data_IF_433609345221
#
_entry.id   IF_433609345221
#
_cell.length_a   1.000
_cell.length_b   1.000
_cell.length_c   1.000
_cell.angle_alpha   90.00
_cell.angle_beta   90.00
_cell.angle_gamma   90.00
#
_symmetry.space_group_name_H-M   'P 1'
#
loop_
_entity.id
_entity.type
_entity.pdbx_description
1 polymer ?
#
# COMPACT_ATOMS: atom_id res chain seq x y z
N UNK A 1 20.28 -24.39 51.09
CA UNK A 1 20.47 -24.23 49.46
C UNK A 1 19.38 -23.44 49.11
N UNK A 2 20.17 -22.09 48.49
CA UNK A 2 19.02 -20.64 48.06
C UNK A 2 18.81 -21.60 46.63
N UNK A 3 17.25 -21.40 46.38
CA UNK A 3 16.71 -22.12 45.15
C UNK A 3 16.71 -20.25 44.44
N UNK A 4 17.21 -20.61 43.31
CA UNK A 4 17.42 -19.19 42.36
C UNK A 4 16.30 -19.28 41.44
N UNK A 5 15.32 -18.48 41.76
CA UNK A 5 14.24 -18.06 41.06
C UNK A 5 14.44 -17.04 39.87
N UNK A 6 14.72 -17.69 38.49
CA UNK A 6 14.53 -18.15 37.23
C UNK A 6 13.65 -16.94 37.24
N UNK A 7 14.23 -15.68 36.99
CA UNK A 7 13.27 -14.10 36.53
C UNK A 7 12.56 -14.57 35.30
N UNK A 8 11.19 -14.92 35.03
CA UNK A 8 10.56 -15.55 33.38
C UNK A 8 10.23 -13.99 33.35
N UNK A 9 10.67 -13.49 32.00
CA UNK A 9 10.49 -12.62 31.32
C UNK A 9 8.70 -13.00 31.07
N UNK A 10 8.04 -11.75 31.55
CA UNK A 10 6.38 -11.47 31.52
C UNK A 10 6.20 -11.82 29.88
N UNK A 11 5.87 -12.80 29.01
CA UNK A 11 5.96 -13.33 28.24
C UNK A 11 4.64 -12.60 27.04
N UNK A 12 3.51 -12.08 28.05
CA UNK A 12 2.68 -11.68 27.67
C UNK A 12 1.85 -10.45 26.55
N UNK A 13 2.81 -9.62 26.97
CA UNK A 13 2.59 -8.11 26.31
C UNK A 13 3.45 -8.05 24.85
N UNK A 14 4.14 -8.96 24.57
CA UNK A 14 4.57 -8.44 23.60
C UNK A 14 4.45 -8.83 21.85
N UNK A 15 3.80 -9.92 21.92
CA UNK A 15 3.20 -10.54 20.48
C UNK A 15 2.21 -9.63 20.10
N UNK A 16 1.18 -8.80 21.54
CA UNK A 16 0.43 -8.27 20.74
C UNK A 16 0.80 -7.13 19.98
N UNK A 17 1.36 -6.18 20.24
CA UNK A 17 2.68 -4.89 20.07
C UNK A 17 2.99 -5.30 18.71
N UNK A 18 3.89 -6.25 18.80
CA UNK A 18 4.14 -7.00 17.45
C UNK A 18 3.32 -7.76 16.17
N UNK A 19 2.17 -7.12 16.99
CA UNK A 19 1.48 -7.94 15.72
C UNK A 19 0.89 -6.69 15.51
N UNK A 20 0.36 -5.40 15.95
CA UNK A 20 0.08 -4.34 15.72
C UNK A 20 0.85 -3.98 15.12
N UNK A 21 2.36 -3.53 15.33
CA UNK A 21 3.35 -3.00 14.10
C UNK A 21 2.96 -3.58 13.16
N UNK A 22 3.02 -5.18 12.66
CA UNK A 22 3.15 -5.20 11.37
C UNK A 22 1.69 -5.22 10.58
N UNK A 23 0.84 -5.19 11.22
CA UNK A 23 -0.35 -4.67 10.58
C UNK A 23 0.02 -2.97 10.68
N UNK A 24 0.43 -2.35 11.05
CA UNK A 24 0.30 -0.95 11.08
C UNK A 24 1.25 -1.17 9.78
N UNK A 25 2.33 -1.31 9.60
CA UNK A 25 3.81 -1.70 8.45
C UNK A 25 2.89 -2.23 7.05
N UNK A 26 2.06 -2.85 7.24
CA UNK A 26 1.33 -3.22 6.04
C UNK A 26 0.06 -2.94 5.92
N UNK A 27 -0.18 -1.58 6.41
CA UNK A 27 -1.66 -0.67 6.06
C UNK A 27 -1.83 -0.39 4.66
N UNK A 28 -2.34 -0.73 3.39
CA UNK A 28 -2.25 0.06 2.28
C UNK A 28 -2.75 1.45 2.53
N UNK A 29 -3.00 2.35 1.96
CA UNK A 29 -3.08 3.37 1.91
C UNK A 29 -4.33 3.95 0.45
N UNK A 30 -5.47 3.87 0.62
CA UNK A 30 -5.90 4.38 -0.50
C UNK A 30 -6.15 6.02 -0.24
N UNK A 31 -6.04 6.68 -1.50
CA UNK A 31 -6.05 8.35 -1.33
C UNK A 31 -7.72 8.69 -1.45
N UNK A 32 -8.55 9.71 -0.54
CA UNK A 32 -9.72 9.90 -1.20
C UNK A 32 -10.35 10.21 -2.21
N UNK A 33 -9.25 11.11 -2.86
CA UNK A 33 -9.31 11.45 -4.25
C UNK A 33 -9.53 10.25 -5.17
N UNK A 34 -9.54 9.11 -4.78
CA UNK A 34 -9.11 7.77 -5.20
C UNK A 34 -10.27 7.04 -4.95
N UNK A 35 -10.44 7.04 -3.32
CA UNK A 35 -11.78 6.26 -2.68
C UNK A 35 -12.67 6.49 -3.48
N UNK A 36 -12.93 7.82 -3.01
CA UNK A 36 -14.51 8.36 -3.72
C UNK A 36 -15.15 8.25 -5.31
N UNK A 37 -14.33 7.52 -6.04
CA UNK A 37 -14.25 8.01 -7.50
C UNK A 37 -15.30 7.14 -7.38
N UNK A 38 -16.76 6.88 -8.17
CA UNK A 38 -17.49 6.56 -8.49
C UNK A 38 -18.09 5.66 -10.24
N UNK A 39 -16.83 5.98 -10.91
CA UNK A 39 -16.24 5.74 -12.27
C UNK A 39 -15.48 4.68 -12.24
N UNK A 40 -14.84 3.95 -10.75
CA UNK A 40 -14.14 3.02 -11.23
C UNK A 40 -14.32 1.99 -10.45
N UNK A 41 -14.02 0.82 -10.76
CA UNK A 41 -14.39 -0.35 -9.70
C UNK A 41 -13.15 -0.43 -8.49
N UNK A 42 -13.71 -1.29 -7.47
CA UNK A 42 -13.72 -1.26 -6.24
C UNK A 42 -11.83 -1.94 -6.56
N UNK A 43 -11.79 -2.82 -6.88
CA UNK A 43 -10.74 -3.73 -7.34
C UNK A 43 -9.29 -2.48 -7.70
N UNK A 44 -10.05 -1.31 -8.25
CA UNK A 44 -8.66 -0.50 -8.81
C UNK A 44 -8.35 0.27 -8.17
N UNK A 45 -8.97 0.78 -6.88
CA UNK A 45 -9.18 1.39 -6.12
C UNK A 45 -8.13 1.32 -5.38
N UNK A 46 -8.18 -0.40 -4.77
CA UNK A 46 -7.27 -1.30 -4.62
C UNK A 46 -5.75 -1.25 -5.30
N UNK A 47 -5.76 -1.83 -5.62
CA UNK A 47 -4.59 -2.19 -6.69
C UNK A 47 -3.69 -0.57 -6.80
N UNK A 48 -4.44 0.82 -6.80
CA UNK A 48 -4.04 1.63 -7.23
C UNK A 48 -3.41 1.88 -5.48
N UNK A 49 -4.21 1.84 -3.86
CA UNK A 49 -3.51 2.20 -2.98
C UNK A 49 -2.53 1.52 -2.36
N UNK A 50 -2.46 -0.19 -3.20
CA UNK A 50 -1.09 -0.96 -3.18
C UNK A 50 -0.01 -0.48 -3.49
N UNK A 51 -0.26 -0.18 -4.84
CA UNK A 51 1.18 0.39 -5.57
C UNK A 51 1.36 1.91 -5.26
N UNK A 52 0.65 2.74 -4.64
CA UNK A 52 0.78 3.97 -4.19
C UNK A 52 1.52 3.96 -2.85
N UNK A 53 1.25 2.70 -2.17
CA UNK A 53 1.75 2.92 -0.81
C UNK A 53 3.27 2.29 -0.99
N UNK A 54 3.29 1.34 -1.72
CA UNK A 54 5.01 0.61 -1.40
C UNK A 54 5.85 1.82 -2.57
N UNK A 55 5.10 2.29 -3.82
CA UNK A 55 6.29 2.98 -3.95
C UNK A 55 6.17 4.47 -3.35
N UNK A 56 5.60 5.27 -2.47
CA UNK A 56 5.84 5.83 -1.48
C UNK A 56 6.44 5.59 -0.50
N UNK A 57 6.86 4.29 0.18
CA UNK A 57 7.63 4.13 1.15
C UNK A 57 9.12 3.40 0.68
N UNK A 58 9.09 3.27 -0.28
CA UNK A 58 10.22 2.83 -1.00
C UNK A 58 11.10 4.05 -0.92
N UNK A 59 10.16 5.36 -1.82
CA UNK A 59 11.04 6.07 -2.07
C UNK A 59 11.21 6.86 -0.89
N UNK A 60 10.53 6.90 0.55
CA UNK A 60 10.60 6.91 1.92
C UNK A 60 12.24 6.62 2.46
N UNK A 61 12.26 5.26 2.15
CA UNK A 61 13.42 4.40 3.21
C UNK A 61 14.78 4.26 2.35
N UNK A 62 14.85 5.24 1.10
CA UNK A 62 15.31 5.45 -0.09
C UNK A 62 16.00 7.05 0.23
N UNK A 63 15.51 7.84 1.37
CA UNK A 63 15.51 9.53 1.56
C UNK A 63 15.17 9.84 0.16
N UNK A 64 14.40 9.40 -0.95
CA UNK A 64 14.07 10.24 -1.74
C UNK A 64 13.74 11.85 -1.61
N UNK A 65 13.42 12.16 -2.24
CA UNK A 65 12.29 13.62 -2.71
C UNK A 65 11.23 12.91 -3.19
N UNK A 66 9.72 13.17 -2.24
CA UNK A 66 8.65 12.85 -3.09
C UNK A 66 8.10 13.55 -3.25
N UNK A 67 7.34 13.48 -4.50
CA UNK A 67 6.77 14.75 -5.43
C UNK A 67 5.41 13.98 -6.34
N UNK A 68 4.86 14.62 -6.61
CA UNK A 68 3.52 13.54 -7.59
C UNK A 68 4.74 13.14 -8.72
N UNK A 69 5.27 13.29 -9.39
CA UNK A 69 5.82 13.20 -10.97
C UNK A 69 6.54 12.15 -10.63
N UNK A 70 7.48 11.77 -9.65
CA UNK A 70 8.22 11.11 -9.61
C UNK A 70 7.38 9.61 -8.87
N UNK A 71 6.81 9.73 -8.23
CA UNK A 71 5.75 8.98 -7.72
C UNK A 71 5.08 8.21 -9.03
N UNK A 72 4.04 9.38 -9.51
CA UNK A 72 3.41 9.21 -10.90
C UNK A 72 4.17 7.81 -12.06
N UNK A 73 5.34 8.25 -11.86
CA UNK A 73 6.58 7.36 -12.62
C UNK A 73 6.34 5.72 -12.58
N UNK A 74 7.06 6.09 -11.23
CA UNK A 74 6.78 5.00 -10.48
C UNK A 74 5.98 3.81 -10.37
N UNK A 75 4.99 4.30 -9.99
CA UNK A 75 3.76 3.69 -9.99
C UNK A 75 3.45 3.13 -11.41
N UNK A 76 3.35 4.00 -12.71
CA UNK A 76 3.06 3.11 -13.81
C UNK A 76 4.31 2.19 -13.98
N UNK A 77 5.39 1.95 -13.99
CA UNK A 77 6.43 0.98 -14.30
C UNK A 77 6.16 -0.28 -13.02
N UNK A 78 5.46 0.24 -12.00
CA UNK A 78 5.20 -0.71 -11.02
C UNK A 78 4.24 -1.76 -11.80
N UNK A 79 3.34 -1.03 -12.36
CA UNK A 79 1.70 -1.33 -12.92
C UNK A 79 1.84 -2.08 -14.00
N UNK A 80 2.94 -1.97 -15.22
CA UNK A 80 3.18 -2.57 -16.05
C UNK A 80 4.25 -3.64 -16.06
N UNK A 81 4.82 -3.72 -15.07
CA UNK A 81 5.50 -4.83 -14.62
C UNK A 81 4.76 -5.89 -14.20
N UNK A 82 3.96 -6.09 -13.67
CA UNK A 82 2.94 -6.83 -12.73
C UNK A 82 2.08 -7.56 -13.66
N UNK A 83 2.31 -9.04 -13.90
CA UNK A 83 1.16 -9.85 -14.58
C UNK A 83 -0.23 -9.66 -13.87
N UNK A 84 -0.88 -10.15 -14.39
CA UNK A 84 -2.14 -10.77 -14.62
C UNK A 84 -2.24 -11.65 -13.43
N UNK A 85 -1.61 -12.58 -12.81
CA UNK A 85 -2.13 -13.11 -11.89
C UNK A 85 -0.80 -12.32 -10.79
N UNK A 86 -0.31 -11.79 -10.61
CA UNK A 86 -0.08 -10.97 -9.35
C UNK A 86 -0.98 -10.26 -9.28
N UNK A 87 -1.75 -9.17 -10.03
CA UNK A 87 -2.93 -8.50 -9.92
C UNK A 87 -3.88 -9.62 -9.22
N UNK A 88 -4.15 -10.39 -9.80
CA UNK A 88 -5.58 -11.53 -8.75
C UNK A 88 -4.66 -11.44 -7.48
N UNK A 89 -3.46 -12.08 -6.74
CA UNK A 89 -3.14 -12.25 -5.26
C UNK A 89 -3.47 -11.01 -4.72
N UNK A 90 -3.01 -9.71 -5.48
CA UNK A 90 -2.89 -8.30 -4.74
C UNK A 90 -4.72 -8.13 -3.81
N UNK A 91 -5.10 -7.89 -5.60
CA UNK A 91 -7.05 -7.70 -5.31
C UNK A 91 -7.71 -8.69 -4.97
N UNK A 92 -7.31 -10.39 -4.94
CA UNK A 92 -8.24 -11.50 -4.67
C UNK A 92 -9.17 -10.87 -5.16
N UNK A 93 -9.03 -10.81 -6.83
CA UNK A 93 -10.08 -10.65 -7.86
C UNK A 93 -10.05 -12.00 -9.45
N UNK A 94 -10.84 -12.05 -10.08
CA UNK A 94 -11.23 -12.80 -11.17
C UNK A 94 -9.85 -12.51 -12.29
N UNK A 95 -9.56 -13.17 -13.34
CA UNK A 95 -8.55 -12.74 -14.52
C UNK A 95 -9.35 -11.49 -15.10
N UNK A 96 -9.77 -11.48 -15.48
CA UNK A 96 -10.81 -10.36 -16.12
C UNK A 96 -10.90 -8.92 -15.43
N UNK A 97 -10.98 -9.47 -13.86
CA UNK A 97 -11.66 -8.22 -13.34
C UNK A 97 -10.05 -7.41 -12.80
N UNK A 98 -9.32 -8.42 -13.02
CA UNK A 98 -7.55 -7.78 -12.52
C UNK A 98 -7.05 -6.98 -14.05
N UNK A 99 -7.57 -7.72 -15.00
CA UNK A 99 -6.84 -6.65 -16.57
C UNK A 99 -7.82 -5.32 -16.62
N UNK A 100 -8.71 -6.03 -16.22
CA UNK A 100 -9.74 -4.20 -16.33
C UNK A 100 -8.81 -3.30 -15.03
N UNK A 101 -8.87 -3.78 -13.99
CA UNK A 101 -7.91 -3.32 -12.75
C UNK A 101 -6.65 -2.55 -12.92
N UNK A 102 -6.00 -3.69 -13.74
CA UNK A 102 -4.34 -2.73 -14.55
C UNK A 102 -4.57 -1.86 -15.25
N UNK A 103 -5.69 -1.88 -16.32
CA UNK A 103 -6.11 -0.72 -17.34
C UNK A 103 -6.38 0.58 -16.83
N UNK A 104 -7.61 0.32 -15.80
CA UNK A 104 -7.83 1.30 -14.35
C UNK A 104 -7.40 1.97 -13.84
N UNK A 105 -6.16 1.08 -13.64
CA UNK A 105 -5.03 1.98 -12.48
C UNK A 105 -4.25 2.64 -13.46
N UNK A 106 -3.73 2.54 -14.11
CA UNK A 106 -3.05 3.59 -14.96
C UNK A 106 -3.56 4.75 -15.54
N UNK A 107 -5.39 4.56 -15.40
CA UNK A 107 -5.80 5.40 -16.16
C UNK A 107 -5.80 6.51 -14.57
N UNK A 108 -5.90 5.93 -13.77
CA UNK A 108 -6.30 6.95 -12.60
C UNK A 108 -4.88 7.43 -12.20
N UNK A 109 -3.74 7.04 -12.37
CA UNK A 109 -2.35 7.48 -11.80
C UNK A 109 -2.34 8.87 -12.98
N UNK A 110 -3.10 8.50 -13.95
CA UNK A 110 -3.05 9.60 -15.08
C UNK A 110 -3.87 10.89 -15.02
N UNK A 111 -5.04 10.70 -13.78
CA UNK A 111 -5.67 11.55 -13.75
C UNK A 111 -6.22 12.06 -12.48
N UNK A 112 -5.58 11.29 -11.54
CA UNK A 112 -5.60 11.40 -9.85
C UNK A 112 -3.97 12.90 -10.08
N UNK A 113 -4.58 13.79 -9.44
CA UNK A 113 -3.40 14.84 -8.67
C UNK A 113 -2.81 13.80 -7.63
N UNK A 114 -1.48 13.40 -7.92
CA UNK A 114 -0.99 12.66 -7.01
C UNK A 114 0.09 13.35 -5.90
N UNK A 115 0.05 14.58 -6.07
CA UNK A 115 0.35 15.28 -4.98
C UNK A 115 -0.35 15.67 -3.62
N UNK A 116 -1.76 16.00 -4.34
CA UNK A 116 -2.92 15.90 -3.43
C UNK A 116 -3.10 14.46 -2.65
N UNK A 117 -2.67 13.64 -2.82
CA UNK A 117 -2.70 11.68 -2.58
C UNK A 117 -1.46 12.10 -1.56
N UNK A 118 -0.29 12.43 -2.29
CA UNK A 118 0.79 12.34 -1.21
C UNK A 118 0.27 13.61 0.23
N UNK A 119 -0.33 14.88 -0.06
CA UNK A 119 -0.11 15.27 1.30
C UNK A 119 -1.90 14.81 2.15
N UNK A 120 -2.68 14.38 1.28
CA UNK A 120 -3.58 13.13 2.08
C UNK A 120 -2.93 12.00 2.94
N UNK A 121 -1.67 11.44 3.04
CA UNK A 121 -1.19 10.99 3.29
C UNK A 121 -0.35 11.14 4.65
N UNK A 122 0.19 12.36 4.43
CA UNK A 122 1.44 12.79 5.56
C UNK A 122 0.04 13.50 6.44
N UNK A 123 -1.26 13.98 6.71
CA UNK A 123 -1.81 13.92 7.68
C UNK A 123 -2.61 12.57 8.60
N UNK A 124 -1.82 11.22 8.43
CA UNK A 124 -2.02 10.33 8.92
C UNK A 124 -0.41 10.11 9.55
#
# INVERSE_FOLDING_TARGET
MATDYINRPNMENYIIDDIFKILSDDTIYIPKSVAQRSDVYDVSKTLFGVIFTDCVDDLRAYGSSIDGETVGKMMKAYVMDMTIPDIQCECLCSPTMASAARSETVMLINKTDLSECLRERQVI
#
